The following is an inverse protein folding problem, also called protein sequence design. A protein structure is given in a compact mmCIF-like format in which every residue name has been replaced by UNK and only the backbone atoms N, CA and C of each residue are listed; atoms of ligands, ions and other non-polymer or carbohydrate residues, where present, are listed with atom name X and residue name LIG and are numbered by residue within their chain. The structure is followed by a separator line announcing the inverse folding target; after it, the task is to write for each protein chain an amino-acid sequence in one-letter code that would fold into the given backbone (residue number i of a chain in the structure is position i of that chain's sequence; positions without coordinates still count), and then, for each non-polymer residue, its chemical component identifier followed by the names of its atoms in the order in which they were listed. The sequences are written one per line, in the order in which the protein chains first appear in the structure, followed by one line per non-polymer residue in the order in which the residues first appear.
data_IF_000054278395
#
_entry.id   IF_000054278395
#
_cell.length_a   1.000
_cell.length_b   1.000
_cell.length_c   1.000
_cell.angle_alpha   90.00
_cell.angle_beta   90.00
_cell.angle_gamma   90.00
#
_symmetry.space_group_name_H-M   'P 1'
#
loop_
_entity.id
_entity.type
_entity.pdbx_description
1 polymer ?
#
# COMPACT_ATOMS: atom_id res chain seq x y z
N UNK A 1 5.76 22.23 1.85
CA UNK A 1 4.90 21.65 2.55
C UNK A 1 5.80 20.86 3.83
N UNK A 2 5.11 21.51 4.91
CA UNK A 2 5.89 20.83 6.07
C UNK A 2 5.19 19.32 7.03
N UNK A 3 4.66 18.27 5.95
CA UNK A 3 4.01 17.42 6.49
C UNK A 3 4.94 16.92 8.06
N UNK A 4 4.06 16.46 8.93
CA UNK A 4 4.71 15.81 10.17
C UNK A 4 4.17 14.53 10.15
N UNK A 5 4.55 13.54 10.57
CA UNK A 5 4.07 11.82 10.70
C UNK A 5 3.50 11.97 11.95
N UNK A 6 2.01 11.32 11.72
CA UNK A 6 1.25 10.84 12.84
C UNK A 6 1.46 9.89 13.72
N UNK A 7 2.22 9.38 15.28
CA UNK A 7 2.47 8.40 15.07
C UNK A 7 1.54 7.82 16.55
N UNK A 8 0.18 8.57 16.75
CA UNK A 8 -0.85 7.80 17.76
C UNK A 8 -1.01 6.54 17.20
N UNK A 9 -0.88 5.28 18.94
CA UNK A 9 -0.58 3.95 18.40
C UNK A 9 -2.16 3.56 18.72
N UNK A 10 -2.23 2.26 17.74
CA UNK A 10 -3.64 1.86 17.44
C UNK A 10 -4.49 2.52 16.80
N UNK A 11 -4.35 4.08 15.73
CA UNK A 11 -4.62 5.04 14.93
C UNK A 11 -4.93 4.31 13.14
N UNK A 12 -5.69 4.36 12.91
CA UNK A 12 -6.47 4.16 11.38
C UNK A 12 -5.81 4.90 10.42
N UNK A 13 -5.14 4.68 9.40
CA UNK A 13 -4.67 5.66 8.65
C UNK A 13 -4.93 5.57 6.60
N UNK A 14 -5.04 6.61 6.23
CA UNK A 14 -5.29 6.64 4.70
C UNK A 14 -3.74 6.87 4.21
N UNK A 15 -3.55 6.00 2.89
CA UNK A 15 -2.47 6.18 2.21
C UNK A 15 -3.07 6.07 1.08
N UNK A 16 -2.17 7.41 -0.06
CA UNK A 16 -2.00 7.53 -1.44
C UNK A 16 -0.47 7.22 -2.02
N UNK A 17 -0.48 5.85 -2.46
CA UNK A 17 0.80 5.73 -2.93
C UNK A 17 0.83 5.71 -4.54
N UNK A 18 1.81 6.67 -5.41
CA UNK A 18 1.58 6.71 -6.75
C UNK A 18 3.20 5.80 -7.31
N UNK A 19 2.85 5.37 -8.18
CA UNK A 19 4.59 4.35 -9.04
C UNK A 19 5.09 5.93 -9.48
N UNK A 20 6.26 5.56 -9.35
CA UNK A 20 7.81 6.57 -9.95
C UNK A 20 7.13 6.96 -11.29
N UNK A 21 6.69 8.40 -11.72
CA UNK A 21 6.06 9.03 -13.24
C UNK A 21 4.88 8.22 -13.33
N UNK A 22 4.23 7.87 -12.30
CA UNK A 22 2.49 6.81 -13.08
C UNK A 22 2.54 6.47 -13.98
N UNK A 23 4.47 5.30 -13.94
CA UNK A 23 4.38 3.62 -14.56
C UNK A 23 3.26 3.26 -14.61
N UNK A 24 2.30 2.57 -15.45
CA UNK A 24 0.98 1.56 -15.23
C UNK A 24 1.89 0.45 -15.00
N UNK A 25 2.38 -0.15 -13.79
CA UNK A 25 2.86 -1.54 -13.20
C UNK A 25 2.02 -2.29 -13.18
N UNK A 26 0.50 -1.93 -12.73
CA UNK A 26 -0.12 -2.92 -12.32
C UNK A 26 -1.35 -2.96 -13.20
N UNK A 27 -1.44 -2.76 -14.52
CA UNK A 27 -1.92 -3.24 -15.22
C UNK A 27 -2.02 -4.72 -15.73
N UNK A 28 -1.57 -5.85 -15.05
CA UNK A 28 -2.09 -7.45 -15.20
C UNK A 28 -1.98 -7.57 -13.99
N UNK A 29 -2.99 -8.75 -13.71
CA UNK A 29 -3.39 -9.91 -12.46
C UNK A 29 -2.03 -9.83 -11.86
N UNK A 30 -0.93 -10.59 -12.85
CA UNK A 30 0.13 -11.19 -12.46
C UNK A 30 0.99 -10.08 -11.31
N UNK A 31 0.57 -8.78 -11.56
CA UNK A 31 1.70 -7.87 -10.90
C UNK A 31 0.78 -7.04 -9.85
N UNK A 32 -0.60 -7.52 -9.82
CA UNK A 32 -1.17 -7.24 -8.57
C UNK A 32 -1.31 -8.28 -7.56
N UNK A 33 -1.15 -9.51 -7.95
CA UNK A 33 -0.91 -10.95 -7.08
C UNK A 33 0.13 -10.59 -6.38
N UNK A 34 1.41 -10.43 -7.27
CA UNK A 34 2.74 -10.19 -6.66
C UNK A 34 2.59 -9.47 -5.44
N UNK A 35 1.96 -7.95 -5.85
CA UNK A 35 2.03 -6.78 -4.61
C UNK A 35 1.03 -7.00 -3.61
N UNK A 36 -0.07 -8.10 -3.75
CA UNK A 36 -0.54 -8.48 -2.92
C UNK A 36 0.11 -9.64 -1.92
N UNK A 37 0.49 -10.26 -2.40
CA UNK A 37 1.73 -11.27 -1.85
C UNK A 37 2.70 -10.62 -0.87
N UNK A 38 3.44 -9.49 -1.37
CA UNK A 38 4.36 -8.64 -0.95
C UNK A 38 3.84 -8.31 0.88
N UNK A 39 2.33 -7.76 0.31
CA UNK A 39 1.44 -6.76 1.29
C UNK A 39 1.16 -8.24 2.68
N UNK A 40 0.95 -9.15 2.30
CA UNK A 40 0.78 -10.90 3.03
C UNK A 40 2.33 -11.10 3.80
N UNK A 41 3.22 -10.31 3.04
CA UNK A 41 4.57 -10.97 3.99
C UNK A 41 4.60 -10.41 4.78
N UNK A 42 4.86 -8.86 4.63
CA UNK A 42 4.69 -7.78 5.22
C UNK A 42 3.98 -7.91 6.50
N UNK A 43 2.65 -7.72 6.68
CA UNK A 43 1.80 -8.16 7.19
C UNK A 43 2.08 -9.64 8.40
N UNK A 44 2.41 -10.34 8.18
CA UNK A 44 3.49 -11.63 8.99
C UNK A 44 4.62 -11.27 9.57
N UNK A 45 5.33 -10.52 8.48
CA UNK A 45 6.92 -9.92 9.52
C UNK A 45 6.57 -8.51 10.58
N UNK A 46 5.82 -7.69 10.55
CA UNK A 46 5.05 -6.51 10.94
C UNK A 46 3.28 -6.56 11.29
N UNK A 47 2.75 -7.35 12.08
CA UNK A 47 1.07 -7.23 12.56
C UNK A 47 0.21 -5.87 12.27
N UNK A 48 -0.19 -5.91 11.25
CA UNK A 48 -1.04 -4.72 10.85
C UNK A 48 -2.18 -5.31 10.02
N UNK A 49 -3.30 -4.75 10.06
CA UNK A 49 -5.07 -4.48 9.27
C UNK A 49 -4.50 -4.20 8.24
N UNK A 50 -5.18 -4.22 7.04
CA UNK A 50 -5.61 -3.43 5.69
C UNK A 50 -6.98 -3.62 5.86
N UNK A 51 -7.81 -2.42 6.55
CA UNK A 51 -9.38 -2.51 6.36
C UNK A 51 -10.02 -2.54 4.53
N UNK A 52 -9.04 -2.05 3.58
CA UNK A 52 -9.63 -1.91 2.73
C UNK A 52 -8.42 -0.89 1.74
N UNK A 53 -8.10 -1.81 0.03
CA UNK A 53 -7.48 -1.66 -0.61
C UNK A 53 -8.11 -1.18 -2.36
N UNK A 54 -7.81 -0.39 -3.06
CA UNK A 54 -8.25 -0.13 -4.28
C UNK A 54 -6.43 -0.01 -5.15
N UNK A 55 -6.46 -0.96 -6.17
CA UNK A 55 -5.26 -0.61 -6.99
C UNK A 55 -5.43 -0.33 -8.20
N UNK A 56 -4.82 1.07 -8.49
CA UNK A 56 -5.24 1.59 -9.80
C UNK A 56 -3.66 0.62 -10.38
N UNK A 57 -4.13 1.00 -12.30
CA UNK A 57 -2.86 0.86 -12.85
C UNK A 57 -1.39 1.41 -12.61
N UNK A 58 -1.09 2.34 -11.90
CA UNK A 58 -0.39 3.54 -11.68
C UNK A 58 -0.07 3.83 -10.68
#
# INVERSE_FOLDING_TARGET
MQYRRDYTQGASYFFTVVTFRRVGFFNTDDAVSRLRSAFKEEMARRPFVIDAIVILPD
#
